data_IF_252908502549
#
_entry.id   IF_252908502549
#
_cell.length_a   1.000
_cell.length_b   1.000
_cell.length_c   1.000
_cell.angle_alpha   90.00
_cell.angle_beta   90.00
_cell.angle_gamma   90.00
#
_symmetry.space_group_name_H-M   'P 1'
#
loop_
_entity.id
_entity.type
_entity.pdbx_description
1 polymer ?
#
# COMPACT_ATOMS: atom_id res chain seq x y z
N UNK A 1 7.69 19.14 16.43
CA UNK A 1 8.84 18.90 15.90
C UNK A 1 9.33 17.23 15.59
N UNK A 2 8.91 16.77 16.91
CA UNK A 2 9.61 15.16 16.89
C UNK A 2 8.12 14.06 16.19
N UNK A 3 7.02 14.78 15.31
CA UNK A 3 6.36 13.85 14.79
C UNK A 3 6.94 13.60 13.02
N UNK A 4 7.34 14.85 12.62
CA UNK A 4 8.26 14.52 11.53
C UNK A 4 9.19 14.28 11.36
N UNK A 5 10.07 14.27 12.20
CA UNK A 5 11.28 13.58 12.15
C UNK A 5 11.16 11.53 12.51
N UNK A 6 10.17 11.90 13.30
CA UNK A 6 9.70 10.15 13.32
C UNK A 6 8.92 9.52 12.07
N UNK A 7 8.17 10.12 11.00
CA UNK A 7 7.35 9.96 10.15
C UNK A 7 8.81 9.24 8.53
N UNK A 8 9.41 10.86 8.31
CA UNK A 8 10.61 10.51 7.65
C UNK A 8 11.41 8.92 8.10
N UNK A 9 11.82 8.40 9.40
CA UNK A 9 12.46 7.30 9.50
C UNK A 9 11.63 6.30 9.54
N UNK A 10 10.38 6.49 9.91
CA UNK A 10 9.56 5.06 9.16
C UNK A 10 9.68 4.66 7.78
N UNK A 11 9.16 5.78 7.00
CA UNK A 11 9.47 5.86 5.98
C UNK A 11 10.75 5.28 5.43
N UNK A 12 11.96 5.52 5.94
CA UNK A 12 13.77 4.95 5.79
C UNK A 12 13.37 3.59 5.77
N UNK A 13 13.06 2.98 7.33
CA UNK A 13 13.00 1.64 7.31
C UNK A 13 11.76 0.77 6.06
N UNK A 14 10.87 0.98 6.08
CA UNK A 14 10.20 0.51 4.67
C UNK A 14 10.94 0.34 3.61
N UNK A 15 11.46 1.48 3.38
CA UNK A 15 12.55 1.38 2.28
C UNK A 15 13.66 0.59 2.08
N UNK A 16 14.43 0.30 3.27
CA UNK A 16 15.68 -0.39 3.63
C UNK A 16 15.44 -1.67 3.70
N UNK A 17 13.91 -2.32 4.39
CA UNK A 17 13.30 -3.39 4.54
C UNK A 17 13.61 -4.08 2.47
N UNK A 18 12.88 -3.24 1.89
CA UNK A 18 13.25 -3.60 0.45
C UNK A 18 14.31 -4.23 -0.07
N UNK A 19 15.57 -2.92 0.14
CA UNK A 19 17.08 -3.39 -0.55
C UNK A 19 17.61 -4.56 0.35
N UNK A 20 16.75 -4.70 1.73
CA UNK A 20 17.62 -5.97 2.39
C UNK A 20 16.89 -7.22 1.68
N UNK A 21 15.73 -7.38 1.34
CA UNK A 21 15.31 -8.31 0.30
C UNK A 21 15.57 -8.61 -0.61
N UNK A 22 16.19 -7.62 -1.37
CA UNK A 22 16.79 -8.04 -2.81
C UNK A 22 18.16 -8.20 -2.78
N UNK A 23 18.86 -8.11 -1.81
CA UNK A 23 20.09 -8.81 -1.05
C UNK A 23 20.20 -9.75 -0.66
N UNK A 24 18.59 -10.61 -0.32
CA UNK A 24 18.35 -12.03 0.31
C UNK A 24 18.35 -11.82 1.57
N UNK A 25 18.66 -10.78 2.13
CA UNK A 25 18.53 -10.78 3.88
C UNK A 25 17.33 -10.70 4.06
N UNK A 26 16.33 -11.56 4.34
CA UNK A 26 15.09 -11.73 4.98
C UNK A 26 14.60 -11.31 6.00
N UNK A 27 15.71 -11.95 7.10
CA UNK A 27 15.68 -11.50 7.96
C UNK A 27 15.28 -10.04 8.54
N UNK A 28 16.42 -9.35 8.02
CA UNK A 28 16.57 -7.60 7.94
C UNK A 28 15.14 -6.94 7.25
N UNK A 29 14.85 -7.70 6.15
CA UNK A 29 13.78 -7.27 5.45
C UNK A 29 12.66 -6.88 6.11
N UNK A 30 12.12 -8.41 7.14
CA UNK A 30 11.10 -8.28 8.00
C UNK A 30 11.03 -7.48 8.76
N UNK A 31 12.62 -7.56 9.86
CA UNK A 31 12.79 -6.34 11.04
C UNK A 31 12.72 -5.00 11.02
N UNK A 32 13.08 -4.41 9.02
CA UNK A 32 12.79 -3.05 9.11
C UNK A 32 11.60 -2.81 8.63
N UNK A 33 11.10 -3.72 8.35
CA UNK A 33 9.55 -3.73 7.91
C UNK A 33 8.73 -3.29 8.97
N UNK A 34 8.97 -4.47 10.06
CA UNK A 34 7.94 -4.47 11.09
C UNK A 34 8.23 -3.26 12.23
N UNK A 35 9.49 -2.48 12.24
CA UNK A 35 9.82 -1.18 13.27
C UNK A 35 9.01 0.53 12.11
N UNK A 36 9.24 0.09 10.65
CA UNK A 36 8.83 0.73 10.20
C UNK A 36 7.40 1.12 10.18
N UNK A 37 6.43 0.44 10.45
CA UNK A 37 5.31 -0.15 10.31
C UNK A 37 4.17 0.17 11.97
N UNK A 38 4.90 -0.70 12.57
CA UNK A 38 4.50 -0.93 14.16
C UNK A 38 3.98 0.84 14.54
N UNK A 39 4.32 2.05 14.35
CA UNK A 39 3.71 3.02 15.05
C UNK A 39 2.97 3.77 14.16
N UNK A 40 2.28 2.99 13.23
CA UNK A 40 1.30 3.73 12.15
C UNK A 40 0.30 2.15 11.73
N UNK A 41 0.51 1.52 13.00
CA UNK A 41 -0.80 0.18 13.20
C UNK A 41 -1.79 0.38 14.62
N UNK A 42 -1.41 1.80 14.84
CA UNK A 42 -2.34 2.09 16.38
C UNK A 42 -3.75 1.34 16.44
N UNK A 43 -4.25 0.59 15.58
CA UNK A 43 -5.58 0.17 15.63
C UNK A 43 -5.41 -1.78 15.09
N UNK A 44 -4.48 -1.79 15.23
CA UNK A 44 -3.83 -3.33 15.06
C UNK A 44 -3.77 -4.47 16.23
N UNK A 45 -4.38 -5.36 16.05
CA UNK A 45 -3.88 -6.29 17.39
C UNK A 45 -2.21 -6.14 17.24
N UNK A 46 -1.52 -6.36 18.75
CA UNK A 46 0.33 -6.37 18.74
C UNK A 46 0.98 -7.66 17.87
N UNK A 47 1.64 -7.14 17.34
CA UNK A 47 2.56 -7.83 16.30
C UNK A 47 1.77 -8.20 14.98
N UNK A 48 0.92 -7.78 14.95
CA UNK A 48 0.22 -7.55 13.02
C UNK A 48 1.61 -7.02 12.55
N UNK A 49 2.31 -5.80 12.73
CA UNK A 49 3.31 -5.24 11.89
C UNK A 49 4.12 -6.69 11.16
N UNK A 50 4.42 -7.84 12.27
CA UNK A 50 5.60 -8.79 11.95
C UNK A 50 4.50 -9.81 11.30
N UNK A 51 3.65 -10.22 11.41
CA UNK A 51 3.01 -10.87 10.60
C UNK A 51 2.76 -10.63 9.82
N UNK A 52 2.39 -9.38 8.83
CA UNK A 52 2.34 -8.82 7.52
C UNK A 52 4.04 -8.93 6.76
N UNK A 53 4.58 -8.30 7.68
CA UNK A 53 5.87 -8.40 7.29
C UNK A 53 6.47 -9.83 6.45
N UNK A 54 6.35 -11.07 7.54
CA UNK A 54 6.52 -12.11 7.04
C UNK A 54 5.68 -12.64 6.04
N UNK A 55 4.35 -12.12 6.13
CA UNK A 55 3.74 -12.50 4.69
C UNK A 55 4.30 -11.84 3.17
N UNK A 56 4.89 -10.76 2.98
CA UNK A 56 5.47 -9.93 1.96
C UNK A 56 6.62 -10.40 1.82
N UNK A 57 7.94 -11.08 2.72
CA UNK A 57 9.12 -11.46 2.63
C UNK A 57 9.35 -12.61 2.36
N UNK A 58 8.57 -13.45 3.35
CA UNK A 58 8.46 -15.15 3.69
C UNK A 58 7.54 -16.07 2.72
N UNK A 59 7.54 -17.29 3.15
CA UNK A 59 6.97 -17.97 2.27
C UNK A 59 5.24 -17.95 2.09
N UNK A 60 4.77 -19.12 1.64
CA UNK A 60 3.43 -19.10 1.33
C UNK A 60 2.17 -19.21 2.30
N UNK A 61 2.58 -19.96 3.54
CA UNK A 61 2.22 -20.17 4.65
C UNK A 61 2.07 -18.73 5.33
N UNK A 62 3.53 -18.20 5.72
CA UNK A 62 2.82 -16.72 6.14
C UNK A 62 2.47 -15.88 5.66
N UNK A 63 2.47 -15.70 4.17
CA UNK A 63 1.63 -14.89 3.03
C UNK A 63 0.05 -15.02 3.37
N UNK A 64 -0.20 -16.73 3.61
CA UNK A 64 -1.93 -16.78 4.13
C UNK A 64 -2.32 -16.50 5.17
N UNK A 65 -1.16 -16.33 6.44
CA UNK A 65 -1.79 -15.69 7.73
C UNK A 65 -1.51 -14.41 7.75
N UNK A 66 -0.81 -13.01 6.95
CA UNK A 66 -1.22 -12.28 6.96
C UNK A 66 -2.31 -11.70 5.98
N UNK A 67 -2.55 -12.11 5.11
CA UNK A 67 -3.88 -12.21 4.58
C UNK A 67 -5.08 -12.41 5.31
N UNK A 68 -5.79 -13.56 5.93
CA UNK A 68 -6.25 -13.81 7.28
C UNK A 68 -6.58 -12.87 7.96
N UNK A 69 -5.78 -12.17 8.46
CA UNK A 69 -5.46 -11.26 9.68
C UNK A 69 -5.96 -9.89 9.13
N UNK A 70 -5.22 -8.84 8.22
CA UNK A 70 -6.04 -8.19 6.76
C UNK A 70 -7.56 -8.49 6.99
N UNK A 71 -8.16 -9.69 6.53
CA UNK A 71 -9.34 -10.14 6.43
C UNK A 71 -9.97 -9.77 7.57
N UNK A 72 -10.00 -10.24 8.72
CA UNK A 72 -10.20 -10.43 9.47
C UNK A 72 -10.16 -8.84 10.63
N UNK A 73 -9.37 -7.70 9.64
CA UNK A 73 -9.45 -6.03 10.16
C UNK A 73 -10.53 -5.74 9.44
N UNK A 74 -10.48 -5.79 8.15
CA UNK A 74 -11.47 -5.17 7.10
C UNK A 74 -12.76 -5.47 7.26
N UNK A 75 -13.34 -7.02 7.95
CA UNK A 75 -14.48 -7.38 8.05
C UNK A 75 -15.01 -6.41 9.82
N UNK A 76 -14.45 -5.66 10.33
CA UNK A 76 -14.63 -5.53 11.66
C UNK A 76 -16.00 -3.82 10.95
N UNK A 77 -16.52 -3.97 11.72
CA UNK A 77 -17.92 -3.21 11.31
C UNK A 77 -17.41 -1.13 10.96
N UNK A 78 -16.76 -0.72 12.13
CA UNK A 78 -15.34 0.16 11.40
C UNK A 78 -14.45 -0.19 11.37
N UNK A 79 -13.49 -0.34 10.37
CA UNK A 79 -12.03 -1.06 10.79
C UNK A 79 -11.58 0.78 10.58
N UNK A 80 -11.06 0.74 11.68
CA UNK A 80 -10.09 2.34 11.99
C UNK A 80 -9.20 1.58 11.27
N UNK A 81 -9.35 2.85 10.08
CA UNK A 81 -8.19 3.13 9.02
C UNK A 81 -6.35 2.95 9.32
N UNK A 82 -5.96 2.09 8.67
CA UNK A 82 -4.84 2.22 8.88
C UNK A 82 -4.54 2.45 7.19
N UNK A 83 -3.97 3.21 6.69
CA UNK A 83 -3.32 3.78 5.13
C UNK A 83 -2.46 2.15 5.06
N UNK A 84 -1.63 1.47 5.99
CA UNK A 84 -1.18 0.92 5.61
C UNK A 84 -1.88 -0.76 4.94
N UNK A 85 -3.17 -1.12 5.46
CA UNK A 85 -3.53 -2.34 4.95
C UNK A 85 -4.07 -2.21 3.49
N UNK A 86 -3.95 -1.32 2.55
CA UNK A 86 -4.31 -1.54 1.04
C UNK A 86 -2.20 -1.36 0.77
N UNK A 87 -1.90 -0.89 1.07
CA UNK A 87 0.27 -0.93 1.02
C UNK A 87 0.45 -2.71 1.65
N UNK A 88 -0.11 -2.56 2.00
CA UNK A 88 0.15 -4.39 2.54
C UNK A 88 -0.39 -5.61 1.60
N UNK A 89 -1.45 -5.17 1.65
CA UNK A 89 -2.05 -5.77 0.18
C UNK A 89 -1.34 -5.69 -1.35
N UNK A 90 -1.33 -4.50 -1.49
CA UNK A 90 -0.02 -4.59 -2.76
C UNK A 90 1.22 -5.43 -2.52
N UNK A 91 1.68 -5.02 -1.47
CA UNK A 91 2.84 -6.20 -1.19
C UNK A 91 2.78 -7.14 -1.15
N UNK A 92 1.57 -7.82 -0.59
CA UNK A 92 1.24 -9.32 -0.53
C UNK A 92 0.82 -9.97 -2.23
N UNK A 93 1.02 -8.92 -3.35
CA UNK A 93 0.04 -8.96 -4.59
C UNK A 93 -1.15 -9.51 -4.75
N UNK A 94 -1.99 -8.34 -4.07
CA UNK A 94 -3.19 -8.55 -4.16
C UNK A 94 -3.55 -7.05 -4.67
N UNK A 95 -3.23 -6.57 -5.45
CA UNK A 95 -3.76 -5.33 -6.43
C UNK A 95 -5.13 -4.72 -6.16
N UNK A 96 -5.58 -6.31 -6.84
CA UNK A 96 -7.74 -5.62 -6.78
C UNK A 96 -8.00 -5.45 -5.36
N UNK A 97 -7.58 -6.21 -4.40
CA UNK A 97 -7.97 -5.92 -2.90
C UNK A 97 -7.21 -4.77 -2.14
N UNK A 98 -6.36 -4.19 -2.58
CA UNK A 98 -5.29 -3.19 -1.95
C UNK A 98 -6.91 -2.20 -2.96
N UNK A 99 -6.44 -1.72 -4.20
CA UNK A 99 -7.58 -0.84 -4.63
C UNK A 99 -8.93 -1.11 -4.28
N UNK A 100 -9.49 -2.21 -3.50
CA UNK A 100 -10.89 -2.10 -2.93
C UNK A 100 -10.97 -1.85 -1.63
N UNK A 101 -10.06 -2.02 -0.93
CA UNK A 101 -9.83 -1.44 0.17
C UNK A 101 -9.33 -0.06 0.07
N UNK A 102 -9.18 0.78 -0.45
CA UNK A 102 -8.92 1.91 -0.84
C UNK A 102 -9.88 2.50 -1.30
N UNK A 103 -11.14 2.32 -2.18
CA UNK A 103 -12.02 2.41 -2.42
C UNK A 103 -13.61 2.93 -1.43
N UNK A 104 -12.93 1.82 -0.26
CA UNK A 104 -14.55 1.36 0.92
C UNK A 104 -13.87 2.35 2.05
N UNK A 105 -12.66 2.78 2.02
CA UNK A 105 -12.07 3.75 3.18
C UNK A 105 -12.59 5.00 3.31
N UNK A 106 -12.98 5.52 4.50
CA UNK A 106 -13.42 7.23 4.25
C UNK A 106 -12.10 8.25 3.73
N UNK A 107 -10.98 8.08 4.73
CA UNK A 107 -9.65 8.78 5.42
C UNK A 107 -9.16 7.67 3.82
N UNK A 108 -8.11 8.14 3.47
CA UNK A 108 -6.53 7.77 2.91
C UNK A 108 -5.85 8.75 2.75
N UNK A 109 -4.81 9.14 4.04
CA UNK A 109 -3.83 9.55 4.58
C UNK A 109 -2.91 8.53 4.10
N UNK A 110 -2.27 8.24 2.81
CA UNK A 110 -1.20 6.93 2.69
C UNK A 110 -0.12 7.00 1.51
N UNK A 111 0.54 8.05 1.79
CA UNK A 111 1.76 8.39 1.01
C UNK A 111 2.57 7.59 0.28
N UNK A 112 2.99 6.36 1.09
CA UNK A 112 3.57 5.24 1.03
C UNK A 112 2.90 4.54 0.03
N UNK A 113 1.19 4.46 -0.15
CA UNK A 113 0.64 3.54 -0.87
C UNK A 113 0.73 3.89 -2.25
N UNK A 114 0.78 5.40 -2.43
CA UNK A 114 0.87 6.23 -4.08
C UNK A 114 2.19 5.74 -4.20
N UNK A 115 3.11 6.16 -3.38
CA UNK A 115 4.71 5.50 -4.30
C UNK A 115 4.97 4.68 -4.52
N UNK A 116 3.91 3.54 -3.91
CA UNK A 116 4.21 1.97 -4.28
C UNK A 116 3.03 1.64 -5.54
N UNK A 117 2.35 2.62 -5.53
CA UNK A 117 1.24 2.12 -6.53
C UNK A 117 1.81 2.77 -7.84
N UNK A 118 2.50 3.84 -7.87
CA UNK A 118 3.83 4.15 -9.46
C UNK A 118 4.77 3.37 -9.36
N UNK A 119 5.39 2.59 -8.23
CA UNK A 119 6.36 1.83 -8.77
C UNK A 119 6.12 0.51 -9.53
N UNK A 120 6.76 -0.37 -9.54
CA UNK A 120 7.11 -1.47 -10.51
C UNK A 120 5.95 -2.07 -9.82
N UNK A 121 6.22 -2.64 -8.55
CA UNK A 121 5.03 -2.82 -7.52
C UNK A 121 3.56 -2.80 -8.29
N UNK A 122 3.51 -1.65 -8.21
CA UNK A 122 1.85 -0.85 -8.67
C UNK A 122 0.99 -1.41 -9.98
N UNK A 123 2.39 -1.84 -11.16
CA UNK A 123 1.95 -1.95 -12.24
C UNK A 123 0.27 -2.75 -12.18
N UNK A 124 0.42 -3.82 -11.54
CA UNK A 124 -0.80 -4.60 -11.89
C UNK A 124 -2.02 -3.88 -10.88
N UNK A 125 -1.84 -3.36 -10.21
CA UNK A 125 -3.09 -2.14 -9.83
C UNK A 125 -3.39 -1.05 -10.82
N UNK A 126 -2.78 -0.58 -11.68
CA UNK A 126 -2.75 0.59 -12.27
C UNK A 126 -3.35 -0.47 -13.62
N UNK A 127 -3.54 -1.24 -13.90
CA UNK A 127 -3.82 -1.71 -14.91
C UNK A 127 -5.49 -2.81 -15.12
N UNK A 128 -5.82 -2.52 -13.35
CA UNK A 128 -7.04 -2.82 -12.88
C UNK A 128 -8.30 -1.82 -13.82
N UNK A 129 -10.02 -2.87 -13.97
CA UNK A 129 -10.40 -1.74 -14.49
C UNK A 129 -11.19 -1.08 -13.30
N UNK A 130 -11.04 -0.88 -12.16
CA UNK A 130 -11.14 -0.27 -10.87
C UNK A 130 -10.24 0.92 -11.42
N UNK A 131 -8.77 0.94 -11.32
CA UNK A 131 -8.03 2.36 -11.31
C UNK A 131 -8.94 3.48 -11.90
N UNK A 132 -9.26 3.24 -12.83
CA UNK A 132 -9.90 5.07 -12.90
C UNK A 132 -11.18 5.47 -11.67
N UNK A 133 -11.93 4.70 -11.51
CA UNK A 133 -12.98 4.88 -9.91
C UNK A 133 -11.84 5.55 -9.12
N UNK A 134 -10.55 4.71 -8.63
CA UNK A 134 -9.94 5.01 -7.88
C UNK A 134 -8.87 6.74 -7.88
N UNK A 135 -8.21 6.92 -9.62
CA UNK A 135 -8.09 8.17 -9.54
C UNK A 135 -9.23 9.50 -9.83
N UNK A 136 -10.34 9.08 -9.89
CA UNK A 136 -11.47 10.17 -9.44
C UNK A 136 -11.67 9.88 -8.08
N UNK A 137 -11.76 9.27 -6.94
CA UNK A 137 -11.80 8.98 -5.80
C UNK A 137 -11.06 10.24 -5.43
N UNK A 138 -9.57 10.33 -5.28
CA UNK A 138 -8.51 10.59 -5.31
C UNK A 138 -8.18 12.27 -5.79
N UNK A 139 -9.12 12.63 -6.44
CA UNK A 139 -8.95 13.86 -7.45
C UNK A 139 -8.34 14.11 -8.03
N UNK A 140 -7.56 12.96 -8.44
CA UNK A 140 -6.62 12.89 -9.68
C UNK A 140 -6.79 13.09 -11.25
N UNK A 141 -7.98 13.06 -11.59
CA UNK A 141 -8.37 13.18 -12.91
C UNK A 141 -8.89 14.74 -12.91
N UNK A 142 -9.51 15.14 -11.69
CA UNK A 142 -9.68 17.34 -11.97
C UNK A 142 -8.25 17.62 -12.04
N UNK A 143 -7.01 17.12 -11.47
CA UNK A 143 -6.19 17.99 -11.40
C UNK A 143 -4.71 17.46 -12.57
N UNK A 144 -5.24 16.33 -13.24
CA UNK A 144 -4.42 16.10 -14.30
C UNK A 144 -4.96 16.79 -15.28
N UNK A 145 -6.58 16.75 -15.61
CA UNK A 145 -7.24 17.52 -16.76
C UNK A 145 -6.75 18.86 -16.85
N UNK A 146 -6.28 19.81 -15.32
CA UNK A 146 -5.71 21.30 -15.34
C UNK A 146 -4.05 21.46 -15.51
N UNK A 147 -3.96 20.39 -15.00
CA UNK A 147 -2.12 20.57 -15.37
C UNK A 147 -1.21 19.21 -16.36
N UNK A 148 -1.91 18.53 -16.80
CA UNK A 148 -1.50 17.24 -17.69
C UNK A 148 -1.13 16.33 -16.55
N UNK A 149 -1.58 14.93 -17.02
CA UNK A 149 -1.27 13.83 -16.43
C UNK A 149 0.23 13.28 -16.78
N UNK A 150 1.09 12.53 -15.81
CA UNK A 150 2.45 12.09 -15.69
C UNK A 150 2.51 11.19 -17.41
N UNK A 151 3.58 10.89 -17.57
CA UNK A 151 4.02 10.78 -18.67
C UNK A 151 3.57 9.22 -19.21
N UNK A 152 3.60 8.43 -18.19
CA UNK A 152 3.08 7.11 -18.48
C UNK A 152 1.55 7.05 -18.41
N UNK A 153 0.36 7.76 -18.02
CA UNK A 153 -0.63 7.71 -18.52
C UNK A 153 -1.47 8.79 -19.46
N UNK A 154 -2.61 8.10 -19.89
CA UNK A 154 -3.11 8.68 -20.62
C UNK A 154 -4.57 8.64 -21.11
N UNK A 155 -5.52 9.81 -21.56
CA UNK A 155 -6.55 8.74 -21.64
C UNK A 155 -6.94 8.28 -22.65
N UNK A 156 -8.05 7.04 -22.40
CA UNK A 156 -8.61 5.79 -23.42
C UNK A 156 -9.53 6.59 -24.26
N UNK A 157 -10.14 5.95 -25.16
CA UNK A 157 -11.19 6.50 -26.47
C UNK A 157 -12.48 6.67 -25.53
N UNK A 158 -12.58 6.56 -24.12
CA UNK A 158 -13.86 6.63 -23.05
C UNK A 158 -13.31 7.74 -22.66
N UNK A 159 -12.40 8.83 -22.66
CA UNK A 159 -11.95 9.85 -21.45
C UNK A 159 -11.47 9.35 -20.26
N UNK A 160 -11.23 7.82 -19.89
CA UNK A 160 -10.82 7.54 -18.76
C UNK A 160 -8.78 7.09 -18.78
N UNK A 161 -8.28 7.90 -17.61
CA UNK A 161 -7.14 7.71 -17.30
C UNK A 161 -6.41 6.39 -17.15
N UNK A 162 -5.83 5.92 -18.67
CA UNK A 162 -5.07 4.50 -18.39
C UNK A 162 -3.44 4.67 -17.85
N UNK A 163 -3.00 3.99 -16.97
CA UNK A 163 -1.49 4.17 -16.90
C UNK A 163 -0.80 2.33 -17.05
N UNK A 164 0.16 2.92 -17.74
CA UNK A 164 1.53 1.56 -17.67
C UNK A 164 2.34 2.05 -16.59
#
# INVERSE_FOLDING_TARGET
>A
LNRARSSGLLFAERELSYIAFQRGDVATAIRKWSDGTESLQNNLPSGSAEIIANGIYGDALAKSRALALIDDVLAQPQPRSTGMLPLSLLMLGKPERALSAVLKLPDIDNSDFFARLWSRNGTQARALPEFPEFLQKMGLVERWDKYGAPDHCRKDAKGDYVCE
#
